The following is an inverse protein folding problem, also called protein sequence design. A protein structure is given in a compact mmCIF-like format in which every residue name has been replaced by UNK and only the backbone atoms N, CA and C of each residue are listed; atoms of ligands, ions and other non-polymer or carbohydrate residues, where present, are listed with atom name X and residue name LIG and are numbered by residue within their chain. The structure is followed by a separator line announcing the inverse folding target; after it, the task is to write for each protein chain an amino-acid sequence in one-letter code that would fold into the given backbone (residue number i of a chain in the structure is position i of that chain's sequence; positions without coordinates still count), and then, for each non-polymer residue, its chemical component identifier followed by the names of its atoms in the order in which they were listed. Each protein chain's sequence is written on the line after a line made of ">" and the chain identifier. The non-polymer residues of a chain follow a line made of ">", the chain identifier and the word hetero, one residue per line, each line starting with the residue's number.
data_IF_861240748035
#
_entry.id   IF_861240748035
#
_cell.length_a   1.000
_cell.length_b   1.000
_cell.length_c   1.000
_cell.angle_alpha   90.00
_cell.angle_beta   90.00
_cell.angle_gamma   90.00
#
_symmetry.space_group_name_H-M   'P 1'
#
loop_
_entity.id
_entity.type
_entity.pdbx_description
1 polymer ?
#
# COMPACT_ATOMS: atom_id res chain seq x y z
N UNK A 1 -43.51 41.24 -14.46
CA UNK A 1 -42.63 40.08 -15.02
C UNK A 1 -40.95 39.75 -13.80
N UNK A 2 -40.52 38.79 -14.16
CA UNK A 2 -39.50 38.56 -12.80
C UNK A 2 -39.37 38.51 -11.71
N UNK A 3 -40.22 37.90 -11.50
CA UNK A 3 -40.34 37.37 -9.46
C UNK A 3 -39.82 35.47 -9.50
N UNK A 4 -40.68 34.98 -10.62
CA UNK A 4 -40.24 33.74 -10.70
C UNK A 4 -39.01 32.72 -11.12
N UNK A 5 -37.95 33.24 -11.59
CA UNK A 5 -36.65 33.45 -12.02
C UNK A 5 -35.40 33.18 -11.62
N UNK A 6 -36.04 33.88 -10.24
CA UNK A 6 -34.46 33.67 -8.68
C UNK A 6 -35.18 32.71 -8.18
N UNK A 7 -36.09 32.08 -7.88
CA UNK A 7 -36.72 31.22 -6.65
C UNK A 7 -35.71 30.32 -7.26
N UNK A 8 -35.94 29.59 -8.57
CA UNK A 8 -35.12 28.24 -9.89
C UNK A 8 -34.03 28.47 -9.34
N UNK A 9 -33.13 29.46 -9.65
CA UNK A 9 -31.73 29.78 -9.95
C UNK A 9 -30.87 29.14 -8.50
N UNK A 10 -31.92 29.97 -7.10
CA UNK A 10 -31.64 29.86 -5.84
C UNK A 10 -31.32 28.06 -5.40
N UNK A 11 -32.51 27.68 -5.73
CA UNK A 11 -33.07 26.23 -5.52
C UNK A 11 -32.06 25.10 -6.08
N UNK A 12 -31.29 25.54 -7.55
CA UNK A 12 -30.61 25.79 -8.28
C UNK A 12 -29.00 25.19 -7.67
N UNK A 13 -28.83 26.37 -7.23
CA UNK A 13 -27.56 26.64 -6.48
C UNK A 13 -27.75 25.75 -5.16
N UNK A 14 -28.64 25.76 -4.23
CA UNK A 14 -28.79 24.77 -3.01
C UNK A 14 -28.30 23.55 -3.47
N UNK A 15 -28.76 22.86 -4.31
CA UNK A 15 -28.95 21.59 -5.03
C UNK A 15 -27.61 21.06 -5.38
N UNK A 16 -27.19 22.02 -5.97
CA UNK A 16 -25.39 21.99 -6.49
C UNK A 16 -24.72 22.14 -5.53
N UNK A 17 -24.86 22.71 -3.99
CA UNK A 17 -24.15 22.85 -3.44
C UNK A 17 -23.59 21.97 -2.51
N UNK A 18 -25.06 20.98 -2.47
CA UNK A 18 -25.14 19.99 -1.15
C UNK A 18 -24.12 18.64 -2.02
N UNK A 19 -24.73 18.83 -3.59
CA UNK A 19 -23.64 17.19 -4.35
C UNK A 19 -22.19 17.64 -3.64
N UNK A 20 -21.42 18.64 -3.42
CA UNK A 20 -19.88 18.45 -3.57
C UNK A 20 -19.61 18.58 -2.06
N UNK A 21 -20.19 18.58 -0.85
CA UNK A 21 -19.66 17.88 0.49
C UNK A 21 -19.33 16.26 0.64
N UNK A 22 -20.06 15.65 -0.23
CA UNK A 22 -19.71 14.19 0.31
C UNK A 22 -18.82 13.43 -0.65
N UNK A 23 -17.63 13.66 -1.32
CA UNK A 23 -16.06 13.48 -2.04
C UNK A 23 -15.58 13.38 -0.72
N UNK A 24 -15.27 14.63 -0.18
CA UNK A 24 -14.06 14.81 0.93
C UNK A 24 -14.00 13.45 1.85
N UNK A 25 -14.94 13.35 2.68
CA UNK A 25 -15.13 12.96 4.07
C UNK A 25 -14.64 11.50 3.76
N UNK A 26 -14.98 10.87 2.35
CA UNK A 26 -14.29 9.18 2.10
C UNK A 26 -12.95 9.48 2.31
N UNK A 27 -12.65 10.49 2.38
CA UNK A 27 -10.81 9.91 1.94
C UNK A 27 -9.98 9.95 3.30
N UNK A 28 -10.59 10.34 4.10
CA UNK A 28 -9.92 9.81 5.42
C UNK A 28 -9.94 8.38 5.77
N UNK A 29 -11.45 8.04 5.57
CA UNK A 29 -11.56 6.15 5.91
C UNK A 29 -10.35 5.57 4.56
N UNK A 30 -10.15 6.13 3.35
CA UNK A 30 -8.79 5.55 2.85
C UNK A 30 -7.51 4.99 3.81
N UNK A 31 -7.29 3.76 3.41
CA UNK A 31 -6.23 3.27 3.74
C UNK A 31 -4.85 4.58 3.37
N UNK A 32 -3.96 4.73 4.38
CA UNK A 32 -3.24 6.24 3.82
C UNK A 32 -1.23 5.62 3.30
N UNK A 33 -1.83 4.87 1.45
CA UNK A 33 -0.37 3.80 1.62
C UNK A 33 0.71 5.14 1.27
N UNK A 34 1.75 4.38 1.08
CA UNK A 34 3.12 4.95 0.80
C UNK A 34 3.81 4.38 -0.24
N UNK A 35 4.34 5.15 -1.80
CA UNK A 35 5.05 4.44 -2.56
C UNK A 35 6.47 4.05 -2.26
N UNK A 36 6.94 3.78 -1.38
CA UNK A 36 8.17 3.73 -1.22
C UNK A 36 8.47 2.60 -0.62
N UNK A 37 9.16 2.21 -1.95
CA UNK A 37 9.58 0.26 -2.15
C UNK A 37 10.42 -0.02 -2.68
N UNK A 38 11.53 1.27 -2.54
CA UNK A 38 12.92 0.46 -2.78
C UNK A 38 14.20 0.28 -1.71
N UNK A 39 14.97 -0.77 -2.46
CA UNK A 39 15.91 -1.18 -1.82
C UNK A 39 16.85 -0.22 -0.86
N UNK A 40 17.11 0.04 0.35
CA UNK A 40 18.67 0.45 0.77
C UNK A 40 19.46 -0.48 0.71
N UNK A 41 19.56 -1.46 0.66
CA UNK A 41 20.43 -2.96 0.53
C UNK A 41 19.80 -3.80 -0.55
N UNK A 42 20.24 -4.27 -1.69
CA UNK A 42 20.05 -4.72 -2.34
C UNK A 42 19.66 -6.69 -1.98
N UNK A 43 18.71 -7.22 -2.22
CA UNK A 43 18.62 -8.64 -1.77
C UNK A 43 19.92 -9.35 -2.36
N UNK A 44 20.64 -10.35 -1.19
CA UNK A 44 21.64 -11.15 -1.53
C UNK A 44 21.13 -12.55 -0.64
N UNK A 45 21.49 -13.62 -1.86
CA UNK A 45 22.08 -14.75 -1.19
C UNK A 45 22.75 -15.41 -0.96
N UNK A 46 23.20 -16.29 0.18
CA UNK A 46 24.53 -16.87 1.18
C UNK A 46 23.84 -18.24 1.35
N UNK A 47 25.15 -19.38 1.03
CA UNK A 47 24.56 -20.48 1.48
C UNK A 47 26.01 -21.14 2.77
N UNK A 48 25.70 -21.41 3.66
CA UNK A 48 26.34 -22.29 4.47
C UNK A 48 25.96 -23.85 5.11
N UNK A 49 26.68 -25.06 4.12
CA UNK A 49 25.80 -26.22 4.17
C UNK A 49 24.42 -26.39 3.69
N UNK A 50 23.39 -26.80 4.69
CA UNK A 50 22.61 -26.80 4.39
C UNK A 50 21.27 -25.37 4.62
N UNK A 51 21.99 -24.93 5.02
CA UNK A 51 21.25 -23.22 5.09
C UNK A 51 21.39 -22.40 4.33
N UNK A 52 20.38 -21.47 3.63
CA UNK A 52 20.56 -20.80 2.28
C UNK A 52 19.56 -19.51 3.10
N UNK A 53 20.42 -17.96 3.26
CA UNK A 53 20.06 -16.68 3.61
C UNK A 53 19.67 -15.99 2.82
N UNK A 54 18.55 -15.32 2.72
CA UNK A 54 17.99 -14.22 1.79
C UNK A 54 18.44 -12.95 2.84
N UNK A 55 19.01 -12.28 2.39
CA UNK A 55 19.00 -10.60 3.31
C UNK A 55 19.06 -9.41 2.29
N UNK A 56 18.10 -8.32 2.75
CA UNK A 56 17.88 -7.54 2.20
C UNK A 56 17.17 -6.29 3.25
N UNK A 57 17.33 -5.08 2.56
CA UNK A 57 16.67 -3.80 3.22
C UNK A 57 15.76 -2.92 2.56
N UNK A 58 14.81 -2.64 3.10
CA UNK A 58 13.56 -1.61 2.07
C UNK A 58 13.64 -0.45 3.24
N UNK A 59 13.82 0.81 1.97
CA UNK A 59 13.96 1.82 2.81
C UNK A 59 12.56 2.62 3.57
N UNK A 60 11.34 1.80 3.46
CA UNK A 60 10.56 2.33 4.44
C UNK A 60 9.47 0.82 4.56
N UNK A 61 8.60 0.87 5.09
CA UNK A 61 7.52 -0.15 6.10
C UNK A 61 6.62 -0.22 4.32
N UNK A 62 6.75 -1.96 3.86
CA UNK A 62 5.89 -2.39 3.11
C UNK A 62 6.15 -3.68 2.86
N UNK A 63 5.15 -4.20 2.05
CA UNK A 63 4.54 -5.84 1.64
C UNK A 63 5.63 -6.52 0.97
N UNK A 64 6.20 -7.54 1.70
CA UNK A 64 7.15 -8.31 1.20
C UNK A 64 6.49 -9.80 1.12
N UNK A 65 7.36 -10.26 -0.11
CA UNK A 65 7.33 -11.81 -0.59
C UNK A 65 8.38 -12.67 -1.00
N UNK A 66 9.20 -13.44 -0.05
CA UNK A 66 10.36 -14.15 -0.99
C UNK A 66 9.28 -15.59 -1.06
N UNK A 67 10.26 -15.91 -1.98
CA UNK A 67 9.84 -17.10 -2.92
C UNK A 67 10.59 -17.60 -3.67
N UNK A 68 10.55 -19.34 -3.78
CA UNK A 68 11.00 -19.97 -4.80
C UNK A 68 10.77 -19.96 -6.01
N UNK A 69 11.17 -19.21 -7.26
CA UNK A 69 10.93 -19.61 -8.34
C UNK A 69 11.66 -20.51 -9.22
N UNK A 70 10.94 -21.37 -10.14
CA UNK A 70 11.32 -22.02 -11.33
C UNK A 70 12.06 -21.13 -12.47
N UNK A 71 12.65 -21.82 -13.32
CA UNK A 71 13.85 -21.02 -14.79
C UNK A 71 12.74 -20.58 -15.56
N UNK A 72 11.49 -20.64 -15.04
CA UNK A 72 10.39 -19.84 -16.07
C UNK A 72 9.22 -18.91 -15.06
N UNK A 73 9.98 -18.57 -13.99
CA UNK A 73 9.64 -17.26 -13.15
C UNK A 73 8.21 -18.16 -12.63
N UNK A 74 8.18 -19.23 -12.42
CA UNK A 74 7.14 -19.55 -11.50
C UNK A 74 7.20 -19.61 -10.45
N UNK A 75 6.18 -19.08 -9.33
CA UNK A 75 6.23 -19.38 -8.30
C UNK A 75 6.18 -20.51 -7.55
N UNK A 76 6.95 -22.12 -7.44
CA UNK A 76 7.07 -23.01 -6.44
C UNK A 76 7.29 -23.32 -5.06
N UNK A 77 7.49 -22.06 -4.39
CA UNK A 77 7.16 -22.21 -2.70
C UNK A 77 6.87 -20.64 -2.76
N UNK A 78 6.34 -20.02 -1.36
CA UNK A 78 6.64 -19.31 -1.06
C UNK A 78 7.45 -19.58 0.59
N UNK A 79 8.48 -18.56 1.29
CA UNK A 79 9.11 -18.68 2.27
C UNK A 79 8.41 -17.91 2.98
N UNK A 80 8.58 -16.70 2.72
CA UNK A 80 8.00 -15.54 3.68
C UNK A 80 6.87 -14.68 3.05
N UNK A 81 6.16 -13.60 4.01
CA UNK A 81 5.13 -13.04 3.39
C UNK A 81 4.68 -12.09 4.73
N UNK A 82 4.45 -11.13 4.32
CA UNK A 82 4.21 -10.00 5.52
C UNK A 82 4.58 -8.78 4.64
N UNK A 83 4.31 -7.29 6.08
CA UNK A 83 4.47 -6.22 6.10
C UNK A 83 5.64 -6.32 7.17
N UNK A 84 6.91 -5.50 6.15
CA UNK A 84 7.46 -4.88 7.01
C UNK A 84 7.34 -3.60 7.49
N UNK A 85 8.74 -3.49 9.11
CA UNK A 85 8.63 -2.32 9.56
C UNK A 85 8.47 -2.60 11.15
N UNK A 86 7.85 -1.58 12.65
CA UNK A 86 7.81 -1.92 13.43
C UNK A 86 7.32 -3.39 14.21
N UNK A 87 6.27 -3.96 13.40
CA UNK A 87 5.06 -5.10 14.19
C UNK A 87 5.66 -5.72 12.57
N UNK A 88 6.77 -6.17 12.45
CA UNK A 88 6.89 -7.25 11.20
C UNK A 88 6.49 -8.78 11.73
N UNK A 89 6.02 -9.32 10.78
CA UNK A 89 5.57 -10.65 11.36
C UNK A 89 7.08 -11.68 11.29
N UNK A 90 7.38 -12.84 12.01
CA UNK A 90 8.06 -14.04 11.32
C UNK A 90 8.11 -14.27 9.92
N UNK A 91 9.03 -14.36 9.51
CA UNK A 91 10.79 -14.63 9.86
C UNK A 91 11.46 -12.41 9.56
N UNK A 92 10.54 -11.50 9.33
CA UNK A 92 10.88 -10.18 9.40
C UNK A 92 11.24 -9.36 10.28
N UNK A 93 11.11 -10.10 11.35
CA UNK A 93 11.34 -9.07 12.97
C UNK A 93 13.00 -9.09 12.61
N UNK A 94 13.47 -7.93 13.03
CA UNK A 94 14.96 -7.17 13.44
C UNK A 94 15.33 -8.32 14.66
N UNK A 95 16.41 -8.75 14.96
CA UNK A 95 17.62 -8.76 16.10
C UNK A 95 16.47 -9.82 16.83
N UNK A 96 16.02 -11.29 16.19
CA UNK A 96 15.13 -11.91 17.08
C UNK A 96 16.17 -12.95 17.37
#
# INVERSE_FOLDING_TARGET
>A
MRRASLTHAFALCVLLAASAANASDLEEFRVKRREVFEFTARPTVTRKGDRVTVSFAAKDYCDVTVAIEDAKGKVIRHLASGVLGKNAPPPFQKST
#
